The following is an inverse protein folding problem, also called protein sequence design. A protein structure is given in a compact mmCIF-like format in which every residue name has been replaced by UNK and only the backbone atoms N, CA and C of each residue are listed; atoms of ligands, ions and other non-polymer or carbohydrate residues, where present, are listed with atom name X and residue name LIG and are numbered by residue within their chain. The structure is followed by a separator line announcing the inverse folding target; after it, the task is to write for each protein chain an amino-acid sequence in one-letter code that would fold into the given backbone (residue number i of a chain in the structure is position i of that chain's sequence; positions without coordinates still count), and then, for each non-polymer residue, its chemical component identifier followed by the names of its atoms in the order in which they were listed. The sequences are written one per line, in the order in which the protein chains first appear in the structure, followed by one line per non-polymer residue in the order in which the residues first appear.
data_IF_335683619138
#
_entry.id   IF_335683619138
#
_cell.length_a   1.000
_cell.length_b   1.000
_cell.length_c   1.000
_cell.angle_alpha   90.00
_cell.angle_beta   90.00
_cell.angle_gamma   90.00
#
_symmetry.space_group_name_H-M   'P 1'
#
loop_
_entity.id
_entity.type
_entity.pdbx_description
1 polymer ?
#
# COMPACT_ATOMS: atom_id res chain seq x y z
N UNK A 1 -16.82 -3.10 -16.43
CA UNK A 1 -15.97 -4.09 -15.04
C UNK A 1 -14.28 -3.71 -15.52
N UNK A 2 -14.34 -4.14 -16.68
CA UNK A 2 -12.80 -4.20 -17.56
C UNK A 2 -12.14 -2.39 -16.83
N UNK A 3 -12.78 -1.29 -17.17
CA UNK A 3 -12.75 -0.38 -17.43
C UNK A 3 -11.88 0.23 -15.63
N UNK A 4 -13.05 -0.20 -15.16
CA UNK A 4 -12.63 -0.41 -12.99
C UNK A 4 -11.76 -0.70 -12.71
N UNK A 5 -11.16 -2.08 -13.30
CA UNK A 5 -10.21 -3.02 -12.63
C UNK A 5 -8.81 -2.50 -13.07
N UNK A 6 -8.75 -1.80 -14.21
CA UNK A 6 -7.70 -1.10 -15.39
C UNK A 6 -7.45 0.20 -14.33
N UNK A 7 -8.50 1.18 -14.20
CA UNK A 7 -8.37 2.21 -13.15
C UNK A 7 -7.44 1.97 -12.03
N UNK A 8 -8.04 1.19 -11.22
CA UNK A 8 -7.61 -0.07 -9.74
C UNK A 8 -6.03 -0.04 -9.99
N UNK A 9 -5.83 -0.83 -10.89
CA UNK A 9 -4.33 -1.40 -11.41
C UNK A 9 -4.02 0.06 -11.00
N UNK A 10 -3.60 0.71 -12.34
CA UNK A 10 -2.96 1.52 -12.03
C UNK A 10 -2.96 2.32 -11.44
N UNK A 11 -4.00 2.85 -9.89
CA UNK A 11 -3.72 3.33 -8.88
C UNK A 11 -2.75 2.80 -7.98
N UNK A 12 -3.01 1.19 -7.84
CA UNK A 12 -2.41 0.69 -7.02
C UNK A 12 -0.77 0.46 -7.39
N UNK A 13 -0.37 0.67 -9.03
CA UNK A 13 0.69 0.14 -9.65
C UNK A 13 1.27 1.48 -8.61
N UNK A 14 0.76 2.73 -8.66
CA UNK A 14 1.27 4.21 -8.29
C UNK A 14 1.76 4.23 -6.87
N UNK A 15 0.41 3.36 -6.30
CA UNK A 15 0.73 3.36 -4.60
C UNK A 15 1.92 2.90 -4.20
N UNK A 16 1.99 1.47 -4.98
CA UNK A 16 3.42 0.49 -4.41
C UNK A 16 4.63 1.04 -5.27
N UNK A 17 4.37 1.52 -6.03
CA UNK A 17 5.40 2.31 -6.49
C UNK A 17 6.11 3.85 -5.35
N UNK A 18 5.27 4.45 -5.21
CA UNK A 18 5.09 5.57 -3.84
C UNK A 18 6.22 4.93 -3.15
N UNK A 19 5.27 4.13 -2.14
CA UNK A 19 5.65 2.96 -1.03
C UNK A 19 6.78 2.76 -1.16
N UNK A 20 7.32 1.86 -2.06
CA UNK A 20 8.64 1.17 -2.19
C UNK A 20 9.67 2.77 -2.62
N UNK A 21 9.72 3.50 -3.22
CA UNK A 21 10.77 4.82 -3.24
C UNK A 21 10.52 5.20 -1.70
N UNK A 22 9.69 5.68 -1.01
CA UNK A 22 9.63 6.37 -0.22
C UNK A 22 10.11 5.96 0.99
N UNK A 23 9.82 4.52 1.58
CA UNK A 23 10.05 3.42 2.81
C UNK A 23 11.01 2.86 2.00
N UNK A 24 11.73 2.64 1.19
CA UNK A 24 12.73 1.62 0.62
C UNK A 24 12.50 -0.04 1.47
N UNK A 25 11.46 -0.09 2.31
CA UNK A 25 12.03 -1.32 3.04
C UNK A 25 11.12 -2.68 2.56
N UNK A 26 10.73 -2.25 0.85
CA UNK A 26 10.33 -3.60 0.21
C UNK A 26 11.59 -4.14 -0.99
N UNK A 27 11.86 -5.12 -0.11
CA UNK A 27 12.85 -6.31 -1.25
C UNK A 27 12.73 -7.25 -1.98
N UNK A 28 12.98 -6.95 -2.69
CA UNK A 28 12.92 -8.44 -3.85
C UNK A 28 13.50 -9.06 -4.35
N UNK A 29 13.93 -10.64 -4.25
CA UNK A 29 14.98 -11.35 -4.67
C UNK A 29 14.80 -11.88 -6.02
N UNK A 30 15.58 -11.99 -6.88
CA UNK A 30 15.11 -12.78 -7.89
C UNK A 30 14.39 -11.81 -8.88
N UNK A 31 13.08 -12.61 -9.99
CA UNK A 31 12.56 -11.69 -10.80
C UNK A 31 11.98 -10.88 -10.52
N UNK A 32 12.68 -8.96 -10.31
CA UNK A 32 11.70 -8.06 -9.58
C UNK A 32 10.27 -7.73 -10.38
N UNK A 33 10.52 -8.03 -11.54
CA UNK A 33 9.31 -7.09 -12.31
C UNK A 33 8.09 -8.05 -12.40
N UNK A 34 8.02 -9.61 -12.43
CA UNK A 34 7.21 -10.60 -12.18
C UNK A 34 6.49 -10.77 -10.50
N UNK A 35 7.54 -10.34 -9.65
CA UNK A 35 7.40 -10.17 -8.36
C UNK A 35 6.41 -9.27 -7.95
N UNK A 36 6.69 -8.11 -8.69
CA UNK A 36 5.90 -6.86 -8.67
C UNK A 36 4.34 -6.47 -9.27
N UNK A 37 4.60 -7.41 -10.42
CA UNK A 37 3.77 -7.54 -10.67
C UNK A 37 2.47 -8.46 -10.33
N UNK A 38 3.23 -9.35 -9.54
CA UNK A 38 2.14 -10.19 -8.91
C UNK A 38 1.38 -9.44 -7.24
N UNK A 39 2.60 -8.78 -6.81
CA UNK A 39 1.89 -8.21 -6.00
C UNK A 39 1.05 -6.94 -5.74
N UNK A 40 1.19 -6.38 -7.18
CA UNK A 40 0.48 -5.13 -7.63
C UNK A 40 -0.95 -5.85 -8.07
N UNK A 41 -1.49 -6.96 -8.97
CA UNK A 41 -2.28 -7.70 -8.94
C UNK A 41 -3.30 -7.79 -7.48
N UNK A 42 -2.92 -8.63 -7.01
CA UNK A 42 -2.90 -9.24 -5.67
C UNK A 42 -3.61 -7.76 -4.64
N UNK A 43 -2.93 -6.58 -4.79
CA UNK A 43 -3.19 -5.84 -3.84
C UNK A 43 -4.76 -5.32 -4.70
N UNK A 44 -4.40 -4.77 -5.84
CA UNK A 44 -5.79 -4.56 -6.62
C UNK A 44 -7.05 -5.33 -6.27
N UNK A 45 -6.77 -6.73 -6.54
CA UNK A 45 -8.38 -7.25 -6.16
C UNK A 45 -8.24 -7.15 -4.93
N UNK A 46 -7.82 -7.49 -3.92
CA UNK A 46 -7.93 -6.67 -2.39
C UNK A 46 -8.58 -5.70 -2.71
N UNK A 47 -7.91 -4.41 -2.81
CA UNK A 47 -8.68 -3.03 -2.75
C UNK A 47 -10.26 -2.97 -3.37
N UNK A 48 -10.31 -4.08 -4.38
CA UNK A 48 -11.94 -4.03 -5.29
C UNK A 48 -13.08 -4.80 -4.38
N UNK A 49 -12.54 -5.52 -3.91
CA UNK A 49 -13.02 -6.43 -3.35
C UNK A 49 -13.82 -5.72 -2.00
N UNK A 50 -12.80 -4.94 -1.20
CA UNK A 50 -12.72 -4.33 0.20
C UNK A 50 -14.19 -3.44 0.86
N UNK A 51 -14.60 -3.04 -0.45
CA UNK A 51 -15.97 -2.54 -0.22
C UNK A 51 -16.98 -3.42 -0.01
N UNK A 52 -16.69 -4.30 -0.89
CA UNK A 52 -17.54 -5.21 -0.45
C UNK A 52 -18.29 -6.43 0.32
N UNK A 53 -16.58 -6.65 0.98
CA UNK A 53 -16.62 -7.26 2.21
C UNK A 53 -16.79 -6.70 3.36
N UNK A 54 -16.58 -5.25 3.45
CA UNK A 54 -17.18 -4.39 4.12
C UNK A 54 -18.73 -4.15 4.30
N UNK A 55 -19.10 -4.62 3.33
CA UNK A 55 -20.67 -4.04 3.22
C UNK A 55 -21.50 -5.05 3.47
N UNK A 56 -20.77 -6.56 4.20
CA UNK A 56 -21.63 -7.98 4.65
C UNK A 56 -21.24 -7.39 6.45
N UNK A 57 -20.42 -6.52 7.13
CA UNK A 57 -20.00 -6.24 8.01
C UNK A 57 -20.33 -5.25 8.19
N UNK A 58 -21.08 -4.92 9.65
CA UNK A 58 -21.82 -2.91 10.04
C UNK A 58 -20.68 -2.43 10.16
N UNK A 59 -19.61 -2.38 9.24
CA UNK A 59 -18.34 -1.55 9.37
C UNK A 59 -18.42 -0.12 8.66
N UNK A 60 -17.86 0.60 9.00
CA UNK A 60 -17.87 2.22 8.53
C UNK A 60 -17.26 2.00 7.38
N UNK A 61 -18.32 2.57 6.09
CA UNK A 61 -17.75 2.52 5.11
C UNK A 61 -17.70 4.04 4.32
N UNK A 62 -17.05 4.90 5.18
CA UNK A 62 -17.03 6.51 4.65
C UNK A 62 -16.52 7.12 5.42
N UNK A 63 -15.24 7.97 5.51
CA UNK A 63 -14.63 8.66 6.61
C UNK A 63 -13.43 7.83 6.82
N UNK A 64 -12.43 8.71 8.21
CA UNK A 64 -11.31 8.03 8.18
C UNK A 64 -11.36 6.85 8.84
N UNK A 65 -12.42 6.02 9.39
CA UNK A 65 -12.68 4.85 9.75
C UNK A 65 -12.33 3.75 8.73
N UNK A 66 -13.28 4.18 7.27
CA UNK A 66 -12.76 3.55 6.24
C UNK A 66 -11.59 3.28 5.43
N UNK A 67 -11.10 4.34 5.76
CA UNK A 67 -9.39 4.66 5.44
C UNK A 67 -8.85 3.34 6.46
N UNK A 68 -9.03 3.71 7.77
CA UNK A 68 -8.07 2.53 8.93
C UNK A 68 -8.44 1.02 8.61
N UNK A 69 -9.23 0.65 8.07
CA UNK A 69 -9.98 -0.44 7.77
C UNK A 69 -9.52 -0.95 6.33
N UNK A 70 -9.11 -0.16 5.58
CA UNK A 70 -8.36 -0.26 3.99
C UNK A 70 -6.74 -0.50 4.79
N UNK A 71 -6.13 -0.05 5.73
CA UNK A 71 -5.16 -0.05 6.00
C UNK A 71 -4.63 -1.25 6.83
N UNK A 72 -5.77 -1.56 7.28
CA UNK A 72 -5.62 -3.15 8.25
C UNK A 72 -5.56 -3.99 7.10
N UNK A 73 -6.49 -3.93 6.53
CA UNK A 73 -6.31 -5.01 5.09
C UNK A 73 -5.45 -4.80 4.25
N UNK A 74 -4.54 -3.79 3.68
CA UNK A 74 -3.06 -3.79 3.11
C UNK A 74 -2.22 -4.46 3.88
N UNK A 75 -2.38 -4.24 5.28
CA UNK A 75 -1.27 -4.45 6.44
C UNK A 75 -1.13 -6.60 6.47
N UNK A 76 -2.29 -7.16 6.22
CA UNK A 76 -3.05 -8.06 6.23
C UNK A 76 -2.46 -8.75 5.07
N UNK A 77 -2.29 -8.07 4.04
CA UNK A 77 -2.21 -8.15 2.52
C UNK A 77 -0.68 -8.86 2.43
N UNK A 78 -0.09 -7.56 2.77
CA UNK A 78 1.52 -7.57 3.00
C UNK A 78 1.89 -8.51 3.48
N UNK A 79 1.76 -9.00 4.25
CA UNK A 79 1.58 -10.30 5.69
C UNK A 79 2.09 -11.34 5.01
N UNK A 80 1.01 -11.35 4.24
CA UNK A 80 0.17 -12.27 3.70
C UNK A 80 1.79 -12.58 2.45
N UNK A 81 1.94 -11.82 1.42
CA UNK A 81 2.88 -11.95 0.79
C UNK A 81 4.43 -12.58 1.19
N UNK A 82 4.88 -12.09 2.50
CA UNK A 82 6.15 -12.35 3.27
C UNK A 82 6.04 -13.84 4.03
N UNK A 83 5.18 -14.36 3.93
CA UNK A 83 4.53 -15.48 4.17
C UNK A 83 4.83 -16.36 2.91
N UNK A 84 4.28 -16.41 1.94
CA UNK A 84 3.75 -17.05 0.16
C UNK A 84 4.45 -16.45 -0.47
N UNK A 85 5.14 -15.86 -0.49
CA UNK A 85 6.08 -15.17 -1.79
C UNK A 85 7.86 -15.46 -1.20
N UNK A 86 8.32 -16.19 -1.47
CA UNK A 86 9.60 -16.36 -0.86
C UNK A 86 11.06 -15.18 -1.62
N UNK A 87 10.58 -14.54 -2.56
CA UNK A 87 11.29 -13.78 -3.10
C UNK A 87 10.68 -12.23 -2.30
N UNK A 88 9.96 -12.43 -1.93
CA UNK A 88 9.21 -10.80 -0.98
C UNK A 88 9.59 -10.36 0.62
N UNK A 89 9.99 -9.74 0.70
CA UNK A 89 10.58 -9.52 2.25
C UNK A 89 10.30 -7.46 2.68
N UNK A 90 10.01 -7.55 3.35
CA UNK A 90 10.21 -6.37 4.12
C UNK A 90 11.02 -6.30 5.44
N UNK A 91 12.66 -5.40 4.94
CA UNK A 91 13.74 -5.12 5.64
C UNK A 91 13.14 -4.23 6.24
N UNK A 92 14.27 -3.78 7.57
CA UNK A 92 14.50 -2.97 7.95
C UNK A 92 14.84 -1.75 7.29
N UNK A 93 14.41 -0.29 6.96
CA UNK A 93 14.45 0.55 6.49
C UNK A 93 15.01 1.99 7.14
N UNK A 94 14.94 3.04 6.16
CA UNK A 94 15.38 4.39 6.56
C UNK A 94 14.29 5.32 6.41
N UNK A 95 13.71 6.04 7.24
CA UNK A 95 12.83 7.27 6.60
C UNK A 95 13.93 8.46 6.10
N UNK A 96 14.09 8.47 4.78
CA UNK A 96 14.82 9.83 4.63
C UNK A 96 14.66 11.23 5.31
N UNK A 97 15.81 11.87 5.66
CA UNK A 97 15.45 13.08 5.87
C UNK A 97 14.36 14.09 5.60
N UNK A 98 13.72 14.82 6.00
CA UNK A 98 12.46 15.35 5.41
C UNK A 98 12.51 17.20 5.55
N UNK A 99 12.92 17.42 4.71
CA UNK A 99 13.32 19.05 4.97
C UNK A 99 11.81 19.96 4.59
N UNK A 100 11.66 20.29 5.18
CA UNK A 100 9.81 21.03 4.88
C UNK A 100 9.78 22.58 5.37
N UNK A 101 9.71 23.93 4.70
CA UNK A 101 9.63 25.27 4.95
C UNK A 101 11.32 25.64 5.64
N UNK A 102 12.17 24.69 6.03
CA UNK A 102 13.43 24.83 6.97
C UNK A 102 13.46 24.17 8.19
N UNK A 103 12.07 23.31 8.08
CA UNK A 103 12.17 22.47 9.25
C UNK A 103 12.87 20.99 8.76
N UNK A 104 13.79 20.82 9.60
CA UNK A 104 13.87 19.17 9.02
C UNK A 104 13.87 18.23 10.22
N UNK A 105 13.05 17.23 9.58
CA UNK A 105 12.64 15.78 10.46
C UNK A 105 13.49 15.14 10.67
N UNK A 106 14.05 14.54 11.53
CA UNK A 106 15.20 13.97 11.63
C UNK A 106 15.17 12.33 10.66
N UNK A 107 15.92 12.03 10.30
CA UNK A 107 15.35 10.42 9.74
C UNK A 107 15.49 9.30 10.52
N UNK A 108 14.44 8.71 10.43
CA UNK A 108 14.31 7.48 11.37
C UNK A 108 14.67 5.91 11.51
N UNK A 109 15.03 5.24 11.53
CA UNK A 109 15.49 3.82 11.53
C UNK A 109 13.85 3.38 11.72
N UNK A 110 13.34 2.25 10.69
CA UNK A 110 12.59 1.47 10.88
C UNK A 110 12.76 0.07 11.33
N UNK A 111 12.26 -0.43 12.13
CA UNK A 111 12.21 -1.71 11.87
C UNK A 111 11.70 -2.45 11.22
N UNK A 112 11.70 -3.93 10.81
CA UNK A 112 10.53 -4.67 9.77
C UNK A 112 9.40 -4.54 10.17
N UNK A 113 9.19 -4.30 10.78
CA UNK A 113 7.35 -4.69 11.55
C UNK A 113 6.69 -2.76 11.42
N UNK A 114 7.76 -1.64 11.61
CA UNK A 114 7.69 0.08 11.80
C UNK A 114 7.47 0.34 9.67
N UNK A 115 8.38 -0.68 9.03
CA UNK A 115 8.62 -0.56 7.41
C UNK A 115 7.13 -1.18 7.24
N UNK A 116 6.72 -2.25 7.49
CA UNK A 116 5.84 -2.88 6.99
C UNK A 116 4.31 -1.92 7.27
N UNK A 117 4.12 -1.37 8.58
CA UNK A 117 3.04 -0.49 8.64
C UNK A 117 3.30 1.14 8.15
N UNK A 118 4.33 1.60 7.86
CA UNK A 118 4.85 2.75 7.37
C UNK A 118 4.17 2.40 5.37
N UNK A 119 4.58 0.90 4.95
CA UNK A 119 4.15 0.91 3.55
C UNK A 119 3.04 0.33 3.40
N UNK A 120 2.53 -0.31 4.12
CA UNK A 120 1.26 0.06 4.04
C UNK A 120 0.11 1.53 4.11
N UNK A 121 0.49 2.13 5.22
CA UNK A 121 -0.07 3.45 4.81
C UNK A 121 0.12 3.87 4.16
N UNK A 122 1.54 4.39 3.33
CA UNK A 122 1.44 5.20 2.49
C UNK A 122 1.05 4.45 1.19
N UNK A 123 1.50 3.36 0.95
CA UNK A 123 0.30 2.28 -0.08
C UNK A 123 -0.87 3.22 0.23
N UNK A 124 -1.74 2.86 1.15
CA UNK A 124 -3.17 3.27 1.24
C UNK A 124 -3.46 4.73 1.30
N UNK A 125 -3.26 5.39 1.71
CA UNK A 125 -2.80 7.04 1.66
C UNK A 125 -3.22 7.12 -0.64
N UNK A 126 -1.61 7.38 -0.84
CA UNK A 126 -1.98 7.27 -2.15
C UNK A 126 -2.64 6.63 -2.74
N UNK A 127 -3.53 5.23 -2.42
CA UNK A 127 -4.80 4.59 -3.58
C UNK A 127 -5.45 5.37 -3.02
N UNK A 128 -6.53 5.89 -1.94
CA UNK A 128 -7.29 6.39 -1.58
C UNK A 128 -7.12 7.85 -1.99
N UNK A 129 -6.37 8.68 -2.08
CA UNK A 129 -6.37 9.92 -2.56
C UNK A 129 -6.36 9.81 -4.64
N UNK A 130 -6.08 8.89 -4.61
CA UNK A 130 -6.61 8.74 -6.26
C UNK A 130 -7.54 7.91 -6.27
N UNK A 131 -8.23 6.85 -5.67
CA UNK A 131 -9.48 6.91 -5.77
C UNK A 131 -10.27 7.64 -5.39
N UNK A 132 -10.53 8.65 -4.90
CA UNK A 132 -11.06 10.54 -4.64
C UNK A 132 -11.06 11.28 -5.93
N UNK A 133 -9.68 11.65 -6.42
CA UNK A 133 -9.62 12.02 -7.64
C UNK A 133 -10.83 11.65 -8.31
N UNK A 134 -10.42 10.15 -8.75
CA UNK A 134 -10.81 9.97 -9.98
C UNK A 134 -12.40 9.62 -9.87
N UNK A 135 -13.30 9.68 -8.68
CA UNK A 135 -14.64 9.72 -8.10
C UNK A 135 -15.14 11.12 -8.62
N UNK A 136 -14.49 11.85 -8.65
CA UNK A 136 -14.47 13.70 -9.19
C UNK A 136 -14.46 14.27 -10.57
N UNK A 137 -14.49 13.01 -11.02
CA UNK A 137 -15.06 12.65 -12.89
C UNK A 137 -16.21 11.76 -12.87
#
# INVERSE_FOLDING_TARGET
MIKKFITFFIYCSIGYYVASSTIGGIFISGNRVITSFFVVFVLTFANMLAPHVFAILPLPKKGFSAIFLSLILNVAVFQVFIVFLPNFRIVASFLPELIIFGFVLPSKHLNGIESLLCTALVFTITVKTFLWLGKER
#
